data_IF_141968904286
#
_entry.id   IF_141968904286
#
_cell.length_a   1.000
_cell.length_b   1.000
_cell.length_c   1.000
_cell.angle_alpha   90.00
_cell.angle_beta   90.00
_cell.angle_gamma   90.00
#
_symmetry.space_group_name_H-M   'P 1'
#
loop_
_entity.id
_entity.type
_entity.pdbx_description
1 polymer ?
#
# COMPACT_ATOMS: atom_id res chain seq x y z
N UNK A 1 -21.43 -8.93 16.76
CA UNK A 1 -21.16 -10.02 15.55
C UNK A 1 -20.76 -9.60 14.13
N UNK A 2 -19.96 -8.58 13.86
CA UNK A 2 -19.59 -7.87 12.59
C UNK A 2 -18.02 -8.24 12.23
N UNK A 3 -17.18 -8.28 13.41
CA UNK A 3 -15.72 -8.28 13.32
C UNK A 3 -14.96 -9.64 12.57
N UNK A 4 -15.73 -10.61 12.25
CA UNK A 4 -15.43 -11.70 11.95
C UNK A 4 -15.86 -11.48 10.17
N UNK A 5 -16.31 -10.78 9.77
CA UNK A 5 -16.85 -10.50 8.11
C UNK A 5 -15.35 -9.58 7.34
N UNK A 6 -14.98 -9.18 8.02
CA UNK A 6 -13.86 -8.35 7.17
C UNK A 6 -12.47 -9.05 7.46
N UNK A 7 -12.40 -9.62 8.60
CA UNK A 7 -10.82 -10.82 8.24
C UNK A 7 -11.22 -11.33 7.12
N UNK A 8 -12.09 -12.27 7.03
CA UNK A 8 -12.41 -13.33 5.92
C UNK A 8 -12.67 -12.65 4.37
N UNK A 9 -12.87 -11.69 4.58
CA UNK A 9 -13.34 -11.68 3.15
C UNK A 9 -11.37 -10.26 2.71
N UNK A 10 -10.30 -10.23 3.85
CA UNK A 10 -9.60 -10.09 3.94
C UNK A 10 -8.53 -10.89 3.19
N UNK A 11 -8.99 -12.25 3.91
CA UNK A 11 -8.41 -13.60 3.27
C UNK A 11 -9.01 -14.54 2.19
N UNK A 12 -10.11 -14.28 1.59
CA UNK A 12 -10.96 -14.34 0.40
C UNK A 12 -10.11 -13.55 -0.73
N UNK A 13 -9.70 -12.28 -0.49
CA UNK A 13 -9.11 -11.47 -1.51
C UNK A 13 -7.94 -11.56 -1.93
N UNK A 14 -7.22 -11.74 -0.73
CA UNK A 14 -5.64 -12.07 -0.93
C UNK A 14 -5.06 -13.79 -1.78
N UNK A 15 -6.86 -14.36 -1.31
CA UNK A 15 -6.91 -15.44 -2.03
C UNK A 15 -6.70 -15.26 -3.83
N UNK A 16 -7.91 -14.55 -3.83
CA UNK A 16 -8.02 -14.31 -5.29
C UNK A 16 -7.07 -13.60 -6.45
N UNK A 17 -6.49 -12.93 -5.30
CA UNK A 17 -5.55 -11.77 -6.35
C UNK A 17 -3.92 -12.12 -6.32
N UNK A 18 -3.36 -12.97 -5.52
CA UNK A 18 -2.47 -13.27 -5.29
C UNK A 18 -1.41 -11.51 -5.46
N UNK A 19 -1.69 -10.69 -4.88
CA UNK A 19 -0.77 -9.43 -4.95
C UNK A 19 -0.96 -8.88 -3.89
N UNK A 20 -0.02 -8.89 -3.05
CA UNK A 20 -0.15 -7.76 -1.60
C UNK A 20 -0.43 -6.69 -2.39
N UNK A 21 0.03 -5.67 -3.33
CA UNK A 21 -0.47 -4.68 -3.78
C UNK A 21 -1.57 -4.34 -4.07
N UNK A 22 -2.16 -5.19 -4.81
CA UNK A 22 -3.94 -5.04 -5.21
C UNK A 22 -4.94 -5.09 -4.08
N UNK A 23 -4.61 -6.53 -3.01
CA UNK A 23 -5.09 -6.35 -1.74
C UNK A 23 -4.82 -4.78 -1.24
N UNK A 24 -3.91 -4.29 -0.34
CA UNK A 24 -3.98 -2.92 0.49
C UNK A 24 -4.77 -2.12 -0.51
N UNK A 25 -4.32 -2.17 -1.62
CA UNK A 25 -4.97 -0.79 -2.40
C UNK A 25 -6.60 -1.20 -2.55
N UNK A 26 -7.64 -2.00 -2.75
CA UNK A 26 -8.79 -2.77 -2.55
C UNK A 26 -9.19 -2.05 -1.26
N UNK A 27 -8.44 -2.93 0.11
CA UNK A 27 -8.35 -2.62 1.31
C UNK A 27 -8.54 -0.95 1.62
N UNK A 28 -7.80 -0.60 1.15
CA UNK A 28 -8.01 1.16 1.95
C UNK A 28 -8.75 1.88 0.92
N UNK A 29 -9.25 1.55 -0.30
CA UNK A 29 -10.41 2.40 -0.67
C UNK A 29 -11.75 1.79 0.51
N UNK A 30 -12.13 0.27 0.58
CA UNK A 30 -12.95 -0.10 1.63
C UNK A 30 -12.56 0.49 2.24
N UNK A 31 -12.31 0.95 2.99
CA UNK A 31 -12.08 1.17 4.97
C UNK A 31 -12.51 2.94 4.73
N UNK A 32 -12.23 3.46 3.39
CA UNK A 32 -13.06 4.54 2.94
C UNK A 32 -14.20 4.65 3.17
N UNK A 33 -15.17 4.06 2.48
CA UNK A 33 -15.98 3.72 1.83
C UNK A 33 -17.06 3.43 3.28
N UNK A 34 -16.30 2.76 4.16
CA UNK A 34 -16.38 2.00 5.18
C UNK A 34 -16.59 3.39 6.38
N UNK A 35 -16.04 4.18 6.14
CA UNK A 35 -15.82 5.52 7.52
C UNK A 35 -14.77 5.11 8.12
N UNK A 36 -13.99 4.06 7.96
CA UNK A 36 -12.90 3.98 8.83
C UNK A 36 -11.32 4.40 8.68
N UNK A 37 -11.08 5.04 9.83
CA UNK A 37 -10.08 5.76 9.94
C UNK A 37 -9.09 4.95 9.69
N UNK A 38 -8.35 4.98 8.66
CA UNK A 38 -6.95 4.64 8.08
C UNK A 38 -5.71 5.42 9.05
N UNK A 39 -4.57 4.53 9.61
CA UNK A 39 -3.78 4.90 10.34
C UNK A 39 -2.15 4.49 9.98
N UNK A 40 -1.51 5.26 10.79
CA UNK A 40 0.09 5.11 9.88
C UNK A 40 0.86 3.52 9.33
N UNK A 41 -0.04 2.63 10.33
CA UNK A 41 0.57 0.98 10.26
C UNK A 41 0.05 0.50 8.74
N UNK A 42 -1.22 1.43 8.59
CA UNK A 42 -2.28 1.19 7.03
C UNK A 42 -1.27 1.43 6.09
N UNK A 43 -0.89 2.64 6.04
CA UNK A 43 -0.31 3.56 4.89
C UNK A 43 1.20 2.87 4.52
N UNK A 44 1.78 2.31 6.16
CA UNK A 44 2.91 1.67 5.90
C UNK A 44 2.85 0.36 5.23
N UNK A 45 1.64 -0.41 5.29
CA UNK A 45 1.96 -1.70 4.80
C UNK A 45 1.39 -1.60 3.25
N UNK A 46 0.77 -0.76 3.23
CA UNK A 46 -0.23 -0.60 1.52
C UNK A 46 1.54 -0.07 0.65
N UNK A 47 2.59 0.83 1.43
CA UNK A 47 3.45 1.45 0.50
C UNK A 47 4.89 0.37 0.53
N UNK A 48 5.08 -0.51 1.69
CA UNK A 48 6.29 -1.40 1.49
C UNK A 48 5.50 -2.51 0.24
N UNK A 49 4.12 -2.79 0.25
CA UNK A 49 3.21 -3.88 -0.83
C UNK A 49 3.69 -2.98 -2.30
N UNK A 50 3.55 -2.19 -2.81
CA UNK A 50 3.44 -1.39 -3.69
C UNK A 50 5.02 -1.66 -4.26
N UNK A 51 5.81 -1.25 -3.13
CA UNK A 51 7.60 -0.82 -3.00
C UNK A 51 8.05 -2.50 -3.87
N UNK A 52 7.80 -3.20 -3.46
CA UNK A 52 8.15 -4.28 -3.44
C UNK A 52 7.70 -4.99 -5.08
N UNK A 53 7.31 -4.19 -5.42
CA UNK A 53 6.56 -4.64 -6.95
C UNK A 53 6.66 -3.46 -7.74
N UNK A 54 7.63 -2.48 -7.85
CA UNK A 54 7.53 -1.21 -8.23
C UNK A 54 6.67 -0.83 -9.18
N UNK A 55 5.58 -0.94 -8.65
CA UNK A 55 4.14 0.08 -9.74
C UNK A 55 3.82 1.35 -8.80
N UNK A 56 4.73 2.35 -9.63
CA UNK A 56 4.68 3.59 -9.42
C UNK A 56 3.56 4.39 -9.30
N UNK A 57 2.66 3.42 -10.13
CA UNK A 57 1.30 4.43 -10.41
C UNK A 57 0.42 4.04 -9.10
N UNK A 58 0.69 2.64 -8.67
CA UNK A 58 -0.45 2.61 -7.61
C UNK A 58 0.30 3.02 -6.13
N UNK A 59 1.54 2.97 -6.37
CA UNK A 59 2.11 4.17 -5.12
C UNK A 59 1.71 5.15 -5.29
N UNK A 60 2.02 6.02 -5.95
CA UNK A 60 0.89 7.51 -6.26
C UNK A 60 -0.35 7.74 -5.98
N UNK A 61 -1.32 6.35 -6.83
CA UNK A 61 -2.42 5.93 -5.74
C UNK A 61 -2.85 6.00 -4.44
N UNK A 62 -1.88 5.66 -3.99
CA UNK A 62 -2.00 5.69 -2.06
C UNK A 62 -1.73 6.83 -1.48
N UNK A 63 -0.43 7.55 -2.10
CA UNK A 63 -0.06 8.29 -1.56
C UNK A 63 -0.77 9.78 -1.45
N UNK A 64 -1.60 9.67 -2.60
CA UNK A 64 -2.80 11.20 -2.75
C UNK A 64 -4.09 10.39 -1.91
N UNK A 65 -3.81 9.57 -1.02
CA UNK A 65 -5.04 8.97 -0.25
C UNK A 65 -4.04 9.32 1.51
N UNK A 66 -3.31 9.63 1.75
CA UNK A 66 -2.59 9.67 2.97
C UNK A 66 -2.52 11.39 3.28
N UNK A 67 -3.16 11.79 4.59
CA UNK A 67 -3.41 12.81 5.13
C UNK A 67 -2.17 13.41 5.50
N UNK A 68 -2.40 14.99 5.09
CA UNK A 68 -1.20 15.74 5.54
C UNK A 68 -0.56 15.83 6.56
N UNK A 69 -1.57 15.36 7.86
CA UNK A 69 -1.08 15.30 9.32
C UNK A 69 0.04 14.10 9.24
N UNK A 70 -0.38 13.10 8.53
CA UNK A 70 0.17 11.46 8.57
C UNK A 70 1.73 11.45 7.48
N UNK A 71 1.77 12.08 6.61
CA UNK A 71 2.82 12.91 5.61
C UNK A 71 4.19 13.28 6.54
N UNK A 72 3.97 14.19 7.71
CA UNK A 72 5.38 14.53 8.63
C UNK A 72 5.43 13.14 9.46
N UNK A 73 4.99 12.59 9.55
CA UNK A 73 5.60 11.16 10.80
C UNK A 73 6.69 10.87 10.02
N UNK A 74 7.43 10.48 10.79
CA UNK A 74 8.77 10.09 10.01
C UNK A 74 8.67 8.69 9.57
N UNK A 75 7.70 7.62 10.21
CA UNK A 75 7.69 6.37 9.40
C UNK A 75 7.00 6.48 7.48
N UNK A 76 6.25 7.08 7.88
CA UNK A 76 5.86 7.46 5.97
C UNK A 76 6.84 7.69 4.98
N UNK A 77 7.59 9.07 5.47
CA UNK A 77 9.04 9.97 4.46
C UNK A 77 9.97 8.40 4.27
N UNK A 78 10.16 7.95 5.95
CA UNK A 78 10.94 6.33 5.47
C UNK A 78 10.95 5.31 4.20
N UNK A 79 9.25 4.92 4.45
CA UNK A 79 8.34 4.59 3.30
C UNK A 79 8.59 4.70 2.08
N UNK A 80 8.72 6.08 1.83
CA UNK A 80 8.69 6.52 0.33
C UNK A 80 10.29 6.88 -0.11
N UNK A 81 11.40 6.85 0.78
CA UNK A 81 12.57 6.52 0.71
C UNK A 81 12.67 5.13 0.20
N UNK A 82 11.85 3.79 0.46
CA UNK A 82 11.90 2.78 0.33
C UNK A 82 11.40 2.76 -1.31
N UNK A 83 10.56 2.76 -1.45
CA UNK A 83 9.73 3.26 -2.66
C UNK A 83 10.48 3.59 -3.88
N UNK A 84 11.13 4.68 -3.41
CA UNK A 84 12.35 5.01 -4.85
C UNK A 84 13.27 4.17 -4.91
N UNK A 85 13.77 4.01 -3.72
CA UNK A 85 15.03 3.01 -4.01
C UNK A 85 14.32 1.55 -4.92
N UNK A 86 13.55 1.32 -4.24
CA UNK A 86 12.99 -0.51 -5.00
C UNK A 86 12.81 0.22 -6.32
N UNK A 87 11.63 1.23 -6.92
CA UNK A 87 11.52 1.60 -8.16
C UNK A 87 12.49 1.76 -9.04
N UNK A 88 13.81 2.61 -8.67
CA UNK A 88 15.12 2.56 -9.59
C UNK A 88 16.06 1.27 -9.43
N UNK A 89 15.75 0.53 -8.42
CA UNK A 89 16.40 -0.90 -9.07
C UNK A 89 16.06 -2.04 -10.07
N UNK A 90 14.75 -1.59 -10.25
CA UNK A 90 13.74 -2.25 -11.17
C UNK A 90 14.83 -1.28 -12.60
N UNK A 91 14.86 -0.40 -13.01
CA UNK A 91 15.38 0.40 -13.70
C UNK A 91 17.17 -0.30 -14.27
N UNK A 92 17.55 0.14 -13.05
CA UNK A 92 19.04 -0.47 -13.18
C UNK A 92 18.86 -2.08 -13.80
N UNK A 93 18.21 -3.29 -13.69
CA UNK A 93 18.55 -4.66 -14.06
C UNK A 93 17.94 -4.06 -15.50
N UNK A 94 16.82 -3.20 -16.40
CA UNK A 94 16.68 -3.29 -17.27
C UNK A 94 17.73 -2.46 -18.12
N UNK A 95 18.80 -1.77 -17.53
CA UNK A 95 19.61 -1.50 -18.24
C UNK A 95 21.13 -2.22 -18.42
N UNK A 96 20.98 -3.69 -17.92
CA UNK A 96 22.29 -4.77 -18.03
C UNK A 96 21.80 -5.86 -18.86
N UNK A 97 20.89 -5.43 -19.51
CA UNK A 97 20.11 -6.67 -21.00
C UNK A 97 20.55 -6.22 -22.09
#
# INVERSE_FOLDING_TARGET
YVENNLAEKTIELFNELKNPADVNTILLNQMKLDDIQSSIPIYLSAIKAVSQIGDCSKAQSIVKQIPDCLLVENQIPSALIDLWVSSNKVVSNLLLL
#
